data_IF_415109238660
#
_entry.id   IF_415109238660
#
_cell.length_a   1.000
_cell.length_b   1.000
_cell.length_c   1.000
_cell.angle_alpha   90.00
_cell.angle_beta   90.00
_cell.angle_gamma   90.00
#
_symmetry.space_group_name_H-M   'P 1'
#
loop_
_entity.id
_entity.type
_entity.pdbx_description
1 polymer ?
#
# COMPACT_ATOMS: atom_id res chain seq x y z
N UNK A 1 -3.09 -17.87 -5.10
CA UNK A 1 -1.51 -16.82 -4.37
C UNK A 1 -2.68 -16.07 -3.06
N UNK A 2 -2.12 -16.74 -1.87
CA UNK A 2 -2.96 -15.47 -0.77
C UNK A 2 -2.97 -14.32 -1.14
N UNK A 3 -2.35 -13.90 -1.37
CA UNK A 3 -1.36 -12.05 -2.14
C UNK A 3 -2.60 -11.51 -3.23
N UNK A 4 -3.37 -12.08 -3.76
CA UNK A 4 -4.03 -11.87 -4.29
C UNK A 4 -5.76 -10.89 -3.70
N UNK A 5 -6.05 -11.91 -2.59
CA UNK A 5 -7.13 -11.56 -2.00
C UNK A 5 -6.80 -10.56 -1.26
N UNK A 6 -6.19 -10.43 -0.45
CA UNK A 6 -4.97 -9.17 0.30
C UNK A 6 -5.53 -8.11 -0.63
N UNK A 7 -4.98 -7.45 -1.84
CA UNK A 7 -5.09 -6.29 -2.73
C UNK A 7 -5.98 -6.49 -3.41
N UNK A 8 -7.23 -7.33 -3.69
CA UNK A 8 -8.29 -7.21 -4.00
C UNK A 8 -9.72 -7.05 -2.68
N UNK A 9 -9.12 -7.16 -1.66
CA UNK A 9 -10.47 -7.06 -0.81
C UNK A 9 -10.13 -6.04 0.33
N UNK A 10 -9.57 -4.77 -0.14
CA UNK A 10 -9.43 -3.84 0.09
C UNK A 10 -9.24 -3.08 -0.97
N UNK A 11 -10.05 -1.74 -0.93
CA UNK A 11 -10.87 -1.20 -2.31
C UNK A 11 -9.56 0.65 -2.20
N UNK A 12 -9.07 0.67 -1.31
CA UNK A 12 -7.55 1.67 -1.97
C UNK A 12 -6.55 0.83 -2.33
N UNK A 13 -5.81 -0.30 -1.84
CA UNK A 13 -5.02 -0.95 -2.20
C UNK A 13 -5.47 -1.23 -3.71
N UNK A 14 -6.63 -1.97 -4.21
CA UNK A 14 -7.36 -2.19 -5.39
C UNK A 14 -7.05 -1.17 -6.41
N UNK A 15 -6.88 0.00 -5.78
CA UNK A 15 -7.22 1.16 -6.79
C UNK A 15 -5.92 1.79 -7.46
N UNK A 16 -5.00 1.77 -5.92
CA UNK A 16 -3.68 1.97 -6.62
C UNK A 16 -2.69 0.86 -6.74
N UNK A 17 -3.21 -0.58 -6.97
CA UNK A 17 -2.75 -1.75 -7.72
C UNK A 17 -3.45 -0.97 -9.20
N UNK A 18 -4.39 -0.61 -9.73
CA UNK A 18 -4.96 -0.40 -10.90
C UNK A 18 -3.80 0.74 -11.53
N UNK A 19 -4.09 1.78 -10.86
CA UNK A 19 -3.01 2.58 -11.42
C UNK A 19 -1.89 2.17 -11.22
N UNK A 20 -1.09 1.72 -10.74
CA UNK A 20 0.18 1.17 -11.12
C UNK A 20 0.71 0.38 -11.66
N UNK A 21 -0.31 -0.34 -12.50
CA UNK A 21 -0.45 -1.42 -13.60
C UNK A 21 -0.70 -0.78 -14.81
N UNK A 22 -2.07 0.12 -14.84
CA UNK A 22 -2.57 0.76 -15.93
C UNK A 22 -2.21 1.79 -16.39
N UNK A 23 -1.41 2.84 -15.36
CA UNK A 23 -0.78 4.23 -15.81
C UNK A 23 0.74 4.14 -15.91
N UNK A 24 0.88 3.61 -14.78
CA UNK A 24 2.70 3.47 -14.52
C UNK A 24 3.21 2.35 -15.29
N UNK A 25 2.44 1.54 -15.95
CA UNK A 25 2.92 0.44 -16.37
C UNK A 25 3.69 -1.04 -16.06
N UNK A 26 3.42 -1.05 -14.92
CA UNK A 26 4.12 -1.45 -13.79
C UNK A 26 3.97 -3.23 -13.83
N UNK A 27 4.45 -4.46 -13.76
CA UNK A 27 4.14 -5.38 -14.03
C UNK A 27 3.60 -5.63 -12.91
N UNK A 28 2.23 -6.54 -12.72
CA UNK A 28 1.59 -6.72 -12.21
C UNK A 28 2.60 -7.18 -10.21
N UNK A 29 3.03 -8.50 -10.53
CA UNK A 29 3.75 -8.56 -9.06
C UNK A 29 4.46 -7.59 -8.56
N UNK A 30 5.37 -6.89 -9.47
CA UNK A 30 6.34 -5.80 -8.97
C UNK A 30 5.66 -5.01 -7.74
N UNK A 31 4.17 -4.17 -8.81
CA UNK A 31 3.54 -3.69 -8.21
C UNK A 31 2.58 -4.11 -6.78
N UNK A 32 2.29 -5.36 -6.80
CA UNK A 32 2.11 -6.28 -5.45
C UNK A 32 2.81 -6.44 -4.03
N UNK A 33 4.29 -6.79 -4.70
CA UNK A 33 5.45 -6.39 -3.87
C UNK A 33 6.00 -5.09 -3.27
N UNK A 34 5.74 -4.17 -4.16
CA UNK A 34 5.58 -2.67 -3.65
C UNK A 34 4.39 -1.93 -2.82
N UNK A 35 3.44 -2.50 -2.79
CA UNK A 35 1.99 -2.87 -1.85
C UNK A 35 2.17 -2.87 -0.70
N UNK A 36 2.56 -4.57 -0.81
CA UNK A 36 3.22 -5.12 0.84
C UNK A 36 4.29 -4.94 1.47
N UNK A 37 5.77 -3.75 0.57
CA UNK A 37 6.64 -3.21 1.44
C UNK A 37 5.94 -2.38 2.01
N UNK A 38 4.75 -1.53 1.06
CA UNK A 38 4.50 -0.62 1.97
C UNK A 38 3.55 -0.66 2.91
N UNK A 39 3.02 -1.62 2.90
CA UNK A 39 2.24 -2.04 4.55
C UNK A 39 2.75 -2.27 5.28
N UNK A 40 3.67 -3.10 5.46
CA UNK A 40 5.11 -3.73 6.15
C UNK A 40 5.96 -2.56 6.56
N UNK A 41 6.58 -1.04 5.85
CA UNK A 41 6.41 -0.12 6.68
C UNK A 41 5.91 0.65 7.32
N UNK A 42 4.45 0.86 6.88
CA UNK A 42 3.52 1.88 7.42
C UNK A 42 3.12 1.00 9.20
N UNK A 43 2.80 -0.58 9.07
CA UNK A 43 2.85 -1.34 10.46
C UNK A 43 4.16 -1.10 11.22
N UNK A 44 5.65 -1.17 11.02
CA UNK A 44 6.55 -0.88 11.55
C UNK A 44 6.58 0.69 12.14
N UNK A 45 6.33 1.29 11.56
CA UNK A 45 6.05 2.74 11.75
C UNK A 45 5.18 2.77 13.01
N UNK A 46 4.10 2.22 13.06
CA UNK A 46 3.15 2.39 13.87
C UNK A 46 3.36 1.79 15.08
N UNK A 47 3.84 0.62 14.88
CA UNK A 47 4.67 -0.38 16.18
C UNK A 47 5.58 0.56 16.85
N UNK A 48 6.48 1.09 15.60
CA UNK A 48 7.38 1.74 16.94
C UNK A 48 7.14 3.04 17.33
N UNK A 49 6.03 4.02 17.00
CA UNK A 49 5.38 5.02 17.85
C UNK A 49 4.62 5.07 18.90
N UNK A 50 3.86 3.09 18.66
CA UNK A 50 2.81 3.12 19.48
C UNK A 50 1.66 3.47 19.20
N UNK A 51 1.45 4.06 18.00
CA UNK A 51 0.20 4.91 17.92
C UNK A 51 -0.85 4.26 17.19
N UNK A 52 -2.15 4.56 17.44
CA UNK A 52 -3.47 4.15 16.59
C UNK A 52 -3.35 4.24 15.33
N UNK A 53 -3.62 3.16 14.09
CA UNK A 53 -3.92 3.10 12.60
C UNK A 53 -4.61 4.35 12.64
N UNK A 54 -4.26 5.40 12.01
CA UNK A 54 -4.85 6.42 11.45
C UNK A 54 -5.24 6.70 9.69
N UNK A 55 -5.90 6.49 9.05
CA UNK A 55 -6.02 6.79 7.94
C UNK A 55 -5.56 8.05 6.82
N UNK A 56 -5.52 9.19 8.02
CA UNK A 56 -5.16 10.45 7.69
C UNK A 56 -3.71 10.39 7.87
N UNK A 57 -3.17 9.84 8.40
CA UNK A 57 -1.40 9.98 8.59
C UNK A 57 -1.07 9.03 7.42
N UNK A 58 -1.90 8.12 7.17
CA UNK A 58 -1.21 7.14 6.08
C UNK A 58 -1.63 7.82 4.30
N UNK A 59 -2.25 9.00 4.66
CA UNK A 59 -2.66 9.65 2.85
C UNK A 59 -1.60 10.70 3.36
N UNK A 60 -0.75 11.29 4.42
CA UNK A 60 0.18 12.10 4.72
C UNK A 60 1.51 11.37 4.21
N UNK A 61 1.71 10.40 5.10
CA UNK A 61 3.15 9.43 4.17
C UNK A 61 2.89 9.02 3.04
N UNK A 62 1.55 8.86 2.19
CA UNK A 62 1.44 8.64 0.49
C UNK A 62 2.12 9.92 0.29
N UNK A 63 1.49 11.03 0.22
CA UNK A 63 1.86 12.74 -0.61
C UNK A 63 3.23 13.07 0.20
N UNK A 64 4.08 12.63 0.92
CA UNK A 64 5.56 12.92 0.90
C UNK A 64 6.62 12.13 0.40
N UNK A 65 6.16 10.71 -0.43
CA UNK A 65 6.47 10.39 -1.61
C UNK A 65 6.65 10.54 -2.61
N UNK A 66 5.95 11.74 -3.06
CA UNK A 66 5.80 12.44 -4.34
C UNK A 66 7.17 13.06 -5.06
#
# INVERSE_FOLDING_TARGET
MVTMSLVMNNAEFKAIHSNNVKVKKMKKMKSIMKLIGKLARIFVGIAKRNESYSPVKLQLLNSMAA
#
